data_IF_579134035637
#
_entry.id   IF_579134035637
#
_cell.length_a   1.000
_cell.length_b   1.000
_cell.length_c   1.000
_cell.angle_alpha   90.00
_cell.angle_beta   90.00
_cell.angle_gamma   90.00
#
_symmetry.space_group_name_H-M   'P 1'
#
loop_
_entity.id
_entity.type
_entity.pdbx_description
1 polymer ?
#
# COMPACT_ATOMS: atom_id res chain seq x y z
N UNK A 1 -8.78 26.71 13.40
CA UNK A 1 -8.88 26.62 12.54
C UNK A 1 -7.97 26.26 11.43
N UNK A 2 -8.13 24.96 11.07
CA UNK A 2 -7.62 23.72 10.52
C UNK A 2 -8.66 23.31 9.42
N UNK A 3 -8.14 23.80 7.89
CA UNK A 3 -8.91 23.71 6.77
C UNK A 3 -8.48 22.28 6.56
N UNK A 4 -9.79 21.25 6.75
CA UNK A 4 -9.62 20.14 5.67
C UNK A 4 -9.76 20.01 4.82
N UNK A 5 -8.59 19.95 3.96
CA UNK A 5 -8.68 20.18 2.95
C UNK A 5 -9.50 18.73 2.11
N UNK A 6 -10.32 18.91 1.17
CA UNK A 6 -11.25 17.93 0.53
C UNK A 6 -10.22 17.31 -0.51
N UNK A 7 -9.93 16.09 -0.01
CA UNK A 7 -8.93 15.38 -0.79
C UNK A 7 -10.27 14.19 -1.50
N UNK A 8 -10.13 15.09 -2.80
CA UNK A 8 -10.38 14.63 -4.12
C UNK A 8 -10.91 12.88 -4.02
N UNK A 9 -10.09 12.02 -3.57
CA UNK A 9 -10.83 10.70 -2.88
C UNK A 9 -9.35 10.10 -2.86
N UNK A 10 -8.66 10.19 -1.17
CA UNK A 10 -7.35 9.78 -1.03
C UNK A 10 -7.43 8.06 -0.65
N UNK A 11 -7.35 7.44 -1.85
CA UNK A 11 -7.34 6.08 -1.60
C UNK A 11 -6.69 5.21 -0.62
N UNK A 12 -6.95 4.84 0.79
CA UNK A 12 -6.00 4.28 1.67
C UNK A 12 -6.25 2.53 1.35
N UNK A 13 -4.80 2.01 1.16
CA UNK A 13 -4.92 0.65 0.90
C UNK A 13 -4.32 0.48 2.28
N UNK A 14 -4.82 -0.54 2.98
CA UNK A 14 -4.34 -1.15 4.77
C UNK A 14 -3.85 -2.65 4.21
N UNK A 15 -2.46 -2.73 4.86
CA UNK A 15 -1.33 -3.97 4.08
C UNK A 15 -0.89 -4.00 3.20
N UNK A 16 0.43 -3.97 3.47
CA UNK A 16 1.83 -3.97 2.57
C UNK A 16 2.53 -5.25 2.25
N UNK A 17 1.26 -6.19 2.19
CA UNK A 17 1.79 -7.62 1.69
C UNK A 17 1.41 -7.52 0.01
N UNK A 18 1.70 -8.65 -0.40
CA UNK A 18 2.00 -8.67 -1.66
C UNK A 18 0.44 -7.86 -2.60
N UNK A 19 -0.73 -8.66 -2.37
CA UNK A 19 -2.46 -8.08 -2.54
C UNK A 19 -2.07 -6.35 -2.47
N UNK A 20 -1.88 -6.07 -1.55
CA UNK A 20 -1.73 -4.19 -1.11
C UNK A 20 -0.91 -4.09 -1.89
N UNK A 21 0.24 -4.35 -2.05
CA UNK A 21 1.69 -3.18 -2.97
C UNK A 21 0.67 -3.70 -4.16
N UNK A 22 0.45 -4.65 -5.23
CA UNK A 22 -0.30 -4.65 -6.29
C UNK A 22 -1.17 -3.53 -6.38
N UNK A 23 -2.14 -3.57 -5.63
CA UNK A 23 -3.14 -2.92 -5.52
C UNK A 23 -3.12 -0.97 -5.25
N UNK A 24 -1.61 -1.06 -4.76
CA UNK A 24 -1.45 0.48 -4.77
C UNK A 24 -0.33 0.88 -5.98
N UNK A 25 0.33 -0.53 -6.86
CA UNK A 25 0.97 -0.18 -7.84
C UNK A 25 -0.27 -0.07 -9.29
N UNK A 26 -1.28 -0.76 -9.13
CA UNK A 26 -2.26 -0.81 -10.04
C UNK A 26 -2.70 1.04 -9.65
N UNK A 27 -3.45 1.29 -8.33
CA UNK A 27 -4.10 2.46 -8.40
C UNK A 27 -2.66 3.88 -9.39
N UNK A 28 -2.03 3.80 -8.96
CA UNK A 28 -0.72 4.74 -8.98
C UNK A 28 -0.98 4.50 -10.76
N UNK A 29 -0.59 3.49 -11.10
CA UNK A 29 -0.55 3.06 -12.40
C UNK A 29 -2.03 3.61 -13.35
N UNK A 30 -3.09 3.63 -13.31
CA UNK A 30 -4.41 4.83 -12.95
C UNK A 30 -4.52 6.08 -13.01
N UNK A 31 -3.02 6.70 -11.95
CA UNK A 31 -3.43 8.05 -11.75
C UNK A 31 -4.32 8.12 -10.34
N UNK A 32 -4.98 7.03 -9.75
CA UNK A 32 -5.37 7.23 -8.45
C UNK A 32 -4.62 7.85 -7.44
N UNK A 33 -4.30 8.62 -6.50
CA UNK A 33 -3.44 8.82 -5.36
C UNK A 33 -3.83 7.85 -4.48
N UNK A 34 -3.25 6.93 -3.67
CA UNK A 34 -3.41 6.40 -2.61
C UNK A 34 -1.89 6.63 -1.89
N UNK A 35 -2.58 6.13 -0.43
CA UNK A 35 -1.45 6.04 0.33
C UNK A 35 -1.58 4.25 1.17
N UNK A 36 -0.74 3.69 0.96
CA UNK A 36 -0.13 2.50 1.99
C UNK A 36 -0.10 2.85 2.88
N UNK A 37 -0.41 1.75 4.20
CA UNK A 37 -0.02 1.50 5.72
C UNK A 37 0.20 0.22 5.70
N UNK A 38 0.90 -0.06 6.78
CA UNK A 38 0.74 -1.17 7.17
C UNK A 38 1.51 -1.09 8.65
N UNK A 39 1.60 -2.30 10.01
CA UNK A 39 1.16 -2.42 10.75
C UNK A 39 2.96 -2.46 11.62
N UNK A 40 3.60 -2.86 10.29
CA UNK A 40 5.17 -3.55 10.37
C UNK A 40 5.77 -2.12 10.46
N UNK A 41 7.04 -2.28 10.86
CA UNK A 41 7.77 -0.57 11.17
C UNK A 41 8.27 -0.73 9.49
N UNK A 42 8.40 -2.13 8.52
CA UNK A 42 9.22 -2.46 7.40
C UNK A 42 8.98 -3.63 6.87
N UNK A 43 9.57 -4.03 5.49
CA UNK A 43 9.20 -5.49 5.58
C UNK A 43 9.83 -6.46 5.91
N UNK A 44 9.37 -7.77 5.43
CA UNK A 44 9.62 -8.75 6.34
C UNK A 44 11.27 -9.14 5.79
N UNK A 45 12.09 -9.88 7.19
CA UNK A 45 13.18 -10.29 6.83
C UNK A 45 13.37 -11.32 5.97
N UNK A 46 14.71 -11.60 4.79
CA UNK A 46 14.62 -12.44 3.78
C UNK A 46 14.64 -13.86 4.30
N UNK A 47 15.03 -13.93 5.77
CA UNK A 47 15.33 -15.40 6.05
C UNK A 47 14.30 -15.73 6.72
N UNK A 48 12.58 -14.73 6.87
CA UNK A 48 11.58 -15.24 7.41
C UNK A 48 10.40 -15.11 6.05
N UNK A 49 10.74 -15.09 5.11
CA UNK A 49 9.82 -14.92 4.02
C UNK A 49 8.93 -16.09 3.67
N UNK A 50 7.65 -16.14 4.30
CA UNK A 50 6.75 -17.45 3.90
C UNK A 50 6.63 -17.69 2.22
N UNK A 51 6.95 -16.52 1.53
CA UNK A 51 6.80 -16.81 -0.13
C UNK A 51 7.54 -17.44 -1.06
N UNK A 52 7.33 -18.42 -1.21
CA UNK A 52 7.75 -19.97 -2.25
C UNK A 52 8.16 -19.69 -3.53
N UNK A 53 7.65 -18.96 -4.31
CA UNK A 53 7.66 -18.21 -5.48
C UNK A 53 6.87 -17.65 -6.62
N UNK A 54 6.70 -17.01 -7.77
CA UNK A 54 5.56 -17.17 -8.48
C UNK A 54 5.30 -17.62 -9.98
N UNK A 55 4.02 -17.97 -10.00
CA UNK A 55 3.65 -18.85 -11.21
C UNK A 55 4.17 -18.04 -12.51
#
# INVERSE_FOLDING_TARGET
MTATALHEAPVLVVGAGPVGLTMACELRRHGVACRIIDRNDGPTPLNESRALGIQ
#
